data_IF_044011718344
#
_entry.id   IF_044011718344
#
_cell.length_a   1.000
_cell.length_b   1.000
_cell.length_c   1.000
_cell.angle_alpha   90.00
_cell.angle_beta   90.00
_cell.angle_gamma   90.00
#
_symmetry.space_group_name_H-M   'P 1'
#
loop_
_entity.id
_entity.type
_entity.pdbx_description
1 polymer ?
#
# COMPACT_ATOMS: atom_id res chain seq x y z
N UNK A 1 -28.60 49.96 -45.34
CA UNK A 1 -27.81 49.75 -43.85
C UNK A 1 -28.53 49.64 -42.59
N UNK A 2 -29.89 49.41 -42.69
CA UNK A 2 -30.06 48.08 -42.46
C UNK A 2 -28.95 47.27 -41.62
N UNK A 3 -29.96 46.90 -40.13
CA UNK A 3 -29.40 46.32 -39.32
C UNK A 3 -27.80 45.92 -38.28
N UNK A 4 -28.41 46.68 -37.24
CA UNK A 4 -27.76 45.93 -36.02
C UNK A 4 -28.31 46.91 -34.34
N UNK A 5 -29.76 46.95 -34.77
CA UNK A 5 -30.34 47.05 -33.38
C UNK A 5 -31.96 46.20 -33.44
N UNK A 6 -31.20 44.94 -32.91
CA UNK A 6 -32.29 43.89 -32.18
C UNK A 6 -31.22 42.82 -31.74
N UNK A 7 -30.90 43.19 -30.17
CA UNK A 7 -30.56 41.96 -29.57
C UNK A 7 -31.16 42.01 -28.11
N UNK A 8 -32.03 41.73 -27.60
CA UNK A 8 -32.64 41.42 -26.43
C UNK A 8 -31.66 41.25 -25.16
N UNK A 9 -32.26 42.21 -24.28
CA UNK A 9 -31.88 41.71 -22.42
C UNK A 9 -32.54 40.57 -22.38
N UNK A 10 -31.12 39.96 -22.16
CA UNK A 10 -31.25 38.48 -21.28
C UNK A 10 -32.34 38.24 -20.19
N UNK A 11 -33.06 36.99 -20.13
CA UNK A 11 -34.27 37.05 -19.40
C UNK A 11 -33.47 36.56 -17.90
N UNK A 12 -34.02 36.99 -16.95
CA UNK A 12 -33.46 37.47 -15.74
C UNK A 12 -34.11 36.19 -15.29
N UNK A 13 -32.84 34.60 -15.19
CA UNK A 13 -33.14 33.73 -14.60
C UNK A 13 -33.58 33.73 -12.88
N UNK A 14 -34.39 33.32 -12.45
CA UNK A 14 -33.99 33.52 -11.04
C UNK A 14 -33.64 32.35 -10.67
N UNK A 15 -32.96 32.26 -9.49
CA UNK A 15 -32.33 31.20 -8.93
C UNK A 15 -32.88 30.07 -8.75
N UNK A 16 -32.57 28.34 -8.89
CA UNK A 16 -33.60 27.59 -8.73
C UNK A 16 -33.90 27.29 -7.59
N UNK A 17 -35.08 27.38 -7.08
CA UNK A 17 -35.57 26.91 -5.38
C UNK A 17 -34.45 26.17 -4.98
N UNK A 18 -34.40 25.91 -3.12
CA UNK A 18 -33.04 24.94 -2.77
C UNK A 18 -34.11 23.72 -2.37
N UNK A 19 -33.33 22.66 -3.06
CA UNK A 19 -34.34 21.21 -3.20
C UNK A 19 -34.33 20.83 -1.50
N UNK A 20 -35.50 20.77 -1.09
CA UNK A 20 -36.05 20.16 -0.12
C UNK A 20 -35.50 18.91 0.34
N UNK A 21 -34.50 18.86 1.07
CA UNK A 21 -33.76 17.75 1.91
C UNK A 21 -35.50 16.63 1.75
N UNK A 22 -34.57 15.74 1.65
CA UNK A 22 -36.03 14.69 1.45
C UNK A 22 -36.02 13.83 3.10
N UNK A 23 -36.36 14.11 4.07
CA UNK A 23 -36.93 13.49 5.00
C UNK A 23 -36.59 11.92 5.08
N UNK A 24 -36.13 11.24 5.22
CA UNK A 24 -36.29 9.50 5.34
C UNK A 24 -35.44 8.54 4.75
N UNK A 25 -33.88 8.83 4.81
CA UNK A 25 -33.11 7.56 4.35
C UNK A 25 -32.57 7.52 5.96
N UNK A 26 -32.55 6.96 7.19
CA UNK A 26 -31.48 6.04 7.98
C UNK A 26 -30.40 6.49 7.61
N UNK A 27 -29.20 6.76 8.75
CA UNK A 27 -28.42 7.45 8.74
C UNK A 27 -27.36 5.95 8.56
N UNK A 28 -26.84 5.27 7.10
CA UNK A 28 -26.05 3.66 7.19
C UNK A 28 -25.16 3.39 8.22
N UNK A 29 -25.15 3.12 9.52
CA UNK A 29 -24.69 2.73 10.10
C UNK A 29 -23.62 1.75 10.03
N UNK A 30 -22.42 2.30 9.24
CA UNK A 30 -21.11 1.37 8.98
C UNK A 30 -20.59 0.89 10.63
N UNK A 31 -20.59 -0.28 10.96
CA UNK A 31 -20.42 0.05 12.17
C UNK A 31 -18.54 -0.46 12.07
N UNK A 32 -17.75 0.41 12.37
CA UNK A 32 -16.52 0.81 12.22
C UNK A 32 -16.12 -0.04 13.38
N UNK A 33 -15.61 -1.39 12.94
CA UNK A 33 -15.22 -2.32 14.53
C UNK A 33 -14.41 -3.32 14.01
N UNK A 34 -13.32 -2.76 13.35
CA UNK A 34 -12.08 -3.42 13.17
C UNK A 34 -11.28 -2.94 13.68
N UNK A 35 -11.08 -2.26 15.05
CA UNK A 35 -9.77 -1.72 15.69
C UNK A 35 -8.48 -2.66 15.55
N UNK A 36 -8.08 -2.58 14.14
CA UNK A 36 -6.70 -3.03 14.27
C UNK A 36 -5.82 -2.89 15.21
N UNK A 37 -4.91 -3.09 16.18
CA UNK A 37 -3.70 -2.47 16.48
C UNK A 37 -2.64 -2.39 15.45
N UNK A 38 -2.23 -1.82 14.63
CA UNK A 38 -0.88 -1.80 14.00
C UNK A 38 0.18 -2.49 14.53
N UNK A 39 -0.01 -2.17 15.82
CA UNK A 39 1.65 -2.41 16.41
C UNK A 39 1.42 -4.27 17.02
N UNK A 40 -0.05 -4.75 17.65
CA UNK A 40 0.03 -6.11 17.84
C UNK A 40 -0.52 -6.74 16.70
N UNK A 41 -0.48 -6.14 15.55
CA UNK A 41 -0.22 -6.88 14.25
C UNK A 41 0.95 -7.37 13.60
N UNK A 42 1.45 -5.67 13.51
CA UNK A 42 3.06 -6.00 13.19
C UNK A 42 3.65 -7.20 13.80
N UNK A 43 3.66 -7.10 15.54
CA UNK A 43 3.89 -8.23 16.00
C UNK A 43 3.64 -10.10 15.73
N UNK A 44 2.55 -9.70 15.32
CA UNK A 44 1.66 -11.15 15.18
C UNK A 44 1.80 -11.84 13.98
N UNK A 45 1.64 -10.81 12.72
CA UNK A 45 2.59 -10.98 11.07
C UNK A 45 3.75 -11.35 11.14
N UNK A 46 4.67 -10.44 11.48
CA UNK A 46 6.11 -10.78 11.57
C UNK A 46 6.47 -10.94 12.85
N UNK A 47 6.20 -12.50 13.17
CA UNK A 47 6.78 -13.32 13.91
C UNK A 47 8.20 -13.48 13.10
N UNK A 48 8.81 -12.78 13.81
CA UNK A 48 10.80 -12.82 13.46
C UNK A 48 10.86 -13.69 12.39
N UNK A 49 11.82 -13.92 11.40
CA UNK A 49 11.87 -15.41 10.78
C UNK A 49 12.48 -16.12 11.53
N UNK A 50 12.39 -17.11 11.83
CA UNK A 50 13.12 -18.21 12.92
C UNK A 50 14.02 -18.63 12.73
N UNK A 51 14.91 -17.88 13.24
CA UNK A 51 16.47 -17.79 13.66
C UNK A 51 17.25 -17.33 12.37
N UNK A 52 18.63 -16.87 12.35
CA UNK A 52 19.74 -16.45 11.69
C UNK A 52 19.77 -18.12 10.96
N UNK A 53 19.63 -18.71 9.69
CA UNK A 53 20.06 -19.51 8.76
C UNK A 53 21.52 -19.72 8.22
N UNK A 54 22.00 -20.99 8.40
CA UNK A 54 23.79 -21.59 7.77
C UNK A 54 23.60 -21.04 6.28
N UNK A 55 24.74 -20.81 5.65
CA UNK A 55 25.52 -20.54 4.56
C UNK A 55 24.92 -21.40 3.70
N UNK A 56 24.52 -23.05 3.89
CA UNK A 56 23.85 -24.45 3.51
C UNK A 56 22.81 -23.64 2.90
N UNK A 57 21.49 -23.10 3.78
CA UNK A 57 20.33 -22.81 3.72
C UNK A 57 19.94 -21.87 2.62
N UNK A 58 21.12 -20.55 2.43
CA UNK A 58 21.06 -19.57 1.41
C UNK A 58 21.23 -20.26 0.50
N UNK A 59 22.93 -21.38 0.13
CA UNK A 59 22.48 -22.00 -1.25
C UNK A 59 21.27 -22.91 -1.66
N UNK A 60 20.98 -23.30 -0.59
CA UNK A 60 19.84 -24.07 -1.21
C UNK A 60 18.40 -23.46 -1.84
N UNK A 61 18.07 -22.35 -1.21
CA UNK A 61 17.26 -21.03 -1.50
C UNK A 61 17.74 -21.12 -2.95
N UNK A 62 18.91 -20.34 -3.41
CA UNK A 62 19.00 -20.39 -5.02
C UNK A 62 19.07 -20.99 -5.55
N UNK A 63 19.71 -22.38 -4.95
CA UNK A 63 19.26 -23.42 -6.12
C UNK A 63 17.57 -23.81 -6.12
N UNK A 64 17.17 -23.81 -5.64
CA UNK A 64 15.79 -24.12 -5.68
C UNK A 64 14.88 -22.78 -6.55
N UNK A 65 15.58 -21.82 -6.41
CA UNK A 65 15.21 -20.28 -7.07
C UNK A 65 15.82 -20.54 -8.63
N UNK A 66 17.05 -21.33 -8.83
CA UNK A 66 17.22 -21.43 -10.14
C UNK A 66 16.80 -22.41 -10.97
N UNK A 67 16.15 -23.87 -9.89
CA UNK A 67 15.47 -25.06 -10.61
C UNK A 67 13.86 -24.57 -11.40
N UNK A 68 12.99 -23.83 -10.31
CA UNK A 68 11.82 -23.11 -10.67
C UNK A 68 10.98 -21.93 -10.74
N UNK A 69 12.33 -21.00 -11.17
CA UNK A 69 11.87 -19.23 -11.70
C UNK A 69 13.09 -19.08 -12.85
N UNK A 70 12.38 -18.83 -13.71
CA UNK A 70 13.10 -18.33 -15.28
C UNK A 70 14.02 -17.28 -14.82
N UNK A 71 15.23 -17.34 -15.05
CA UNK A 71 16.28 -16.79 -15.16
C UNK A 71 16.57 -15.58 -15.86
N UNK A 72 15.39 -14.63 -15.92
CA UNK A 72 15.15 -13.24 -16.90
C UNK A 72 16.49 -12.02 -16.10
N UNK A 73 16.73 -12.16 -14.77
CA UNK A 73 16.78 -11.02 -14.31
C UNK A 73 18.56 -11.31 -13.57
N UNK A 74 19.32 -10.84 -13.74
CA UNK A 74 20.69 -10.92 -13.02
C UNK A 74 20.47 -10.33 -11.40
N UNK A 75 20.08 -11.33 -10.87
CA UNK A 75 20.23 -11.30 -9.20
C UNK A 75 21.69 -11.49 -8.42
N UNK A 76 21.76 -10.67 -7.53
CA UNK A 76 22.88 -10.95 -6.53
C UNK A 76 22.76 -12.02 -5.54
N UNK A 77 23.84 -12.86 -5.59
CA UNK A 77 23.95 -13.63 -4.54
C UNK A 77 23.51 -13.84 -3.28
N UNK A 78 22.47 -13.30 -2.95
CA UNK A 78 21.94 -12.67 -1.14
C UNK A 78 20.77 -13.38 -1.07
N UNK A 79 20.44 -13.95 -0.01
CA UNK A 79 18.92 -14.09 0.40
C UNK A 79 18.51 -13.68 1.19
N UNK A 80 17.99 -12.39 1.29
CA UNK A 80 17.44 -11.61 1.75
C UNK A 80 15.86 -11.87 2.95
N UNK A 81 16.08 -11.56 4.57
CA UNK A 81 14.86 -12.60 5.01
C UNK A 81 14.08 -11.44 5.65
N UNK A 82 14.74 -10.12 6.10
CA UNK A 82 13.46 -9.08 6.58
C UNK A 82 14.06 -7.72 6.08
N UNK A 83 13.30 -6.90 6.29
CA UNK A 83 13.65 -5.21 6.54
C UNK A 83 13.04 -4.32 7.01
N UNK A 84 13.74 -3.36 7.94
CA UNK A 84 13.07 -2.12 8.58
C UNK A 84 14.13 -0.82 7.89
N UNK A 85 12.88 -0.11 7.36
CA UNK A 85 13.44 1.10 7.17
C UNK A 85 14.08 1.07 5.71
N UNK A 86 16.03 1.36 6.13
CA UNK A 86 16.33 1.71 4.95
C UNK A 86 17.56 0.11 5.46
N UNK A 87 17.46 -0.55 6.18
CA UNK A 87 18.18 -1.87 6.16
C UNK A 87 17.24 -3.04 5.84
N UNK A 88 18.28 -4.03 5.57
CA UNK A 88 18.12 -5.44 5.06
C UNK A 88 18.71 -6.29 6.10
N UNK A 89 18.44 -7.35 6.59
CA UNK A 89 19.08 -8.56 6.75
C UNK A 89 19.04 -9.44 6.08
N UNK A 90 19.96 -10.09 5.50
CA UNK A 90 20.04 -11.88 4.93
C UNK A 90 19.65 -13.24 5.99
N UNK A 91 19.59 -14.23 5.56
CA UNK A 91 19.32 -15.06 6.44
C UNK A 91 20.55 -15.66 7.16
N UNK A 92 21.84 -15.30 6.49
CA UNK A 92 22.79 -15.26 7.76
C UNK A 92 22.71 -14.47 8.79
N UNK A 93 22.42 -13.47 8.49
CA UNK A 93 22.09 -12.16 10.16
C UNK A 93 22.99 -11.72 9.79
N UNK A 94 23.14 -11.02 8.52
CA UNK A 94 24.27 -10.01 8.23
C UNK A 94 23.36 -8.89 7.42
N UNK A 95 23.53 -7.74 8.41
CA UNK A 95 22.81 -6.48 7.89
C UNK A 95 23.50 -5.75 6.50
N UNK A 96 22.34 -4.92 5.85
CA UNK A 96 22.91 -4.29 4.45
C UNK A 96 22.38 -3.12 5.17
N UNK A 97 22.72 -1.96 4.12
CA UNK A 97 21.71 -0.75 3.76
C UNK A 97 21.41 -0.97 2.25
N UNK A 98 19.71 -0.74 2.34
CA UNK A 98 19.52 -0.94 1.02
C UNK A 98 19.60 0.23 0.46
N UNK A 99 20.38 0.25 -0.34
CA UNK A 99 20.68 1.53 -1.33
C UNK A 99 20.22 1.99 -2.80
N UNK A 100 19.23 0.61 -3.32
CA UNK A 100 18.80 0.33 -4.29
C UNK A 100 17.05 0.63 -4.29
N UNK A 101 16.04 0.77 -2.85
CA UNK A 101 15.28 1.16 -2.49
C UNK A 101 14.01 0.57 -3.23
N UNK A 102 14.25 -0.49 -3.88
CA UNK A 102 13.57 -1.22 -5.22
C UNK A 102 13.39 -0.51 -6.35
N UNK A 103 14.41 0.28 -6.80
CA UNK A 103 13.71 1.48 -8.08
C UNK A 103 12.59 2.69 -7.23
N UNK A 104 13.29 2.90 -6.19
CA UNK A 104 12.54 3.96 -5.25
C UNK A 104 11.05 3.77 -4.82
N UNK A 105 10.08 2.01 -5.15
CA UNK A 105 9.25 1.76 -4.75
C UNK A 105 9.11 1.75 -3.09
N UNK A 106 10.24 1.23 -2.43
CA UNK A 106 10.61 1.16 -1.10
C UNK A 106 10.92 2.48 -0.33
N UNK A 107 10.47 3.67 -0.76
CA UNK A 107 11.14 5.03 -0.64
C UNK A 107 10.94 5.34 0.95
N UNK A 108 9.47 4.63 1.35
CA UNK A 108 8.80 5.19 2.92
C UNK A 108 10.07 4.28 3.36
N UNK A 109 10.67 3.30 3.12
CA UNK A 109 11.92 2.26 4.20
C UNK A 109 10.84 0.75 3.97
N UNK A 110 11.21 -0.12 4.10
CA UNK A 110 10.78 -1.90 4.28
C UNK A 110 10.49 -1.57 5.43
N UNK A 111 8.99 -2.01 5.31
CA UNK A 111 8.02 -2.34 6.53
C UNK A 111 7.59 -1.34 7.45
N UNK A 112 7.23 0.10 6.70
CA UNK A 112 6.80 1.09 7.17
C UNK A 112 5.65 0.95 8.10
N UNK A 113 5.59 1.41 9.33
CA UNK A 113 4.13 0.59 10.38
C UNK A 113 3.51 1.75 9.71
N UNK A 114 3.22 2.95 9.59
CA UNK A 114 1.95 3.61 8.63
C UNK A 114 1.29 3.13 7.91
N UNK A 115 2.04 2.65 6.67
CA UNK A 115 1.88 1.92 5.40
C UNK A 115 0.96 0.42 5.85
N UNK A 116 1.72 -0.20 6.76
CA UNK A 116 1.04 -1.37 6.90
C UNK A 116 -0.36 -1.41 8.26
N UNK A 117 -0.52 -0.07 8.66
CA UNK A 117 -1.73 0.31 9.18
C UNK A 117 -2.62 0.52 8.68
N UNK A 118 -2.60 1.21 7.84
CA UNK A 118 -3.44 1.19 6.37
C UNK A 118 -3.92 0.44 5.76
N UNK A 119 -2.76 -0.95 4.75
CA UNK A 119 -2.88 -1.50 4.31
C UNK A 119 -4.01 -2.51 5.04
N UNK A 120 -3.42 -2.90 6.35
CA UNK A 120 -4.34 -4.03 6.89
C UNK A 120 -5.83 -3.36 7.28
N UNK A 121 -5.86 -2.13 7.49
CA UNK A 121 -8.07 -1.80 7.64
C UNK A 121 -8.07 -2.10 6.63
N UNK A 122 -7.32 -1.57 5.07
CA UNK A 122 -8.26 -1.77 3.64
C UNK A 122 -8.34 -3.17 3.64
N UNK A 123 -8.08 -4.29 4.12
CA UNK A 123 -7.67 -5.65 3.96
C UNK A 123 -8.98 -6.22 4.83
N UNK A 124 -9.16 -5.88 5.88
CA UNK A 124 -10.48 -6.12 6.13
C UNK A 124 -11.48 -5.97 5.47
N UNK A 125 -12.13 -4.49 5.16
CA UNK A 125 -12.88 -4.37 4.25
C UNK A 125 -13.02 -4.59 3.26
N UNK A 126 -14.57 -5.11 2.76
CA UNK A 126 -15.08 -5.62 1.33
C UNK A 126 -14.10 -5.17 0.74
N UNK A 127 -13.65 -5.60 -0.84
CA UNK A 127 -12.99 -5.46 -1.81
C UNK A 127 -14.50 -5.81 -2.85
N UNK A 128 -14.58 -4.25 -3.49
CA UNK A 128 -15.83 -4.25 -4.54
C UNK A 128 -17.39 -4.70 -4.06
#
# INVERSE_FOLDING_TARGET
MAAYQSMGKLPNTKAPAPRQRRAGRAPVVVRSAISVDPAALLKSVFKKSPAVHDAAYAKKVMKEESEYILQTYARAPVVLSHGQGAKVVDVEGREYVDMAAGIAVNALGHSDPRWLAALTEQAGAPAH
#
